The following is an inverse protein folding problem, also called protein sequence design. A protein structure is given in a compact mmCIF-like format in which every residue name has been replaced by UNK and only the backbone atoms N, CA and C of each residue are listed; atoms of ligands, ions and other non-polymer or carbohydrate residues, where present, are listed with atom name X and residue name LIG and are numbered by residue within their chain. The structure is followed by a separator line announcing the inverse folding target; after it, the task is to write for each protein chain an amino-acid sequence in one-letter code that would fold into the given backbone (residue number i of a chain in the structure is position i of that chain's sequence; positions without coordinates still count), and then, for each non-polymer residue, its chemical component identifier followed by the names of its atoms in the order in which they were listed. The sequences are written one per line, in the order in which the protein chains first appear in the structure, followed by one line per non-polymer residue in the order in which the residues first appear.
data_IF_861804531365
#
_entry.id   IF_861804531365
#
_cell.length_a   1.000
_cell.length_b   1.000
_cell.length_c   1.000
_cell.angle_alpha   90.00
_cell.angle_beta   90.00
_cell.angle_gamma   90.00
#
_symmetry.space_group_name_H-M   'P 1'
#
loop_
_entity.id
_entity.type
_entity.pdbx_description
1 polymer ?
#
# COMPACT_ATOMS: atom_id res chain seq x y z
N UNK A 1 -4.08 -11.31 -13.29
CA UNK A 1 -3.85 -11.61 -11.75
C UNK A 1 -5.38 -10.69 -11.29
N UNK A 2 -6.06 -11.14 -10.25
CA UNK A 2 -7.60 -10.78 -9.79
C UNK A 2 -7.79 -9.34 -10.09
N UNK A 3 -8.45 -8.94 -11.23
CA UNK A 3 -8.94 -7.21 -11.04
C UNK A 3 -9.00 -6.55 -10.17
N UNK A 4 -10.04 -7.30 -9.18
CA UNK A 4 -10.01 -6.22 -7.66
C UNK A 4 -9.18 -6.31 -6.80
N UNK A 5 -8.37 -7.17 -7.00
CA UNK A 5 -7.09 -6.93 -5.89
C UNK A 5 -6.29 -6.29 -6.77
N UNK A 6 -6.04 -6.01 -7.97
CA UNK A 6 -5.15 -5.27 -8.84
C UNK A 6 -6.07 -3.64 -8.69
N UNK A 7 -7.19 -3.27 -8.36
CA UNK A 7 -7.51 -1.91 -8.19
C UNK A 7 -7.33 -1.99 -6.66
N UNK A 8 -7.58 -2.40 -5.97
CA UNK A 8 -7.28 -2.41 -4.56
C UNK A 8 -5.98 -1.89 -4.13
N UNK A 9 -5.09 -2.77 -4.62
CA UNK A 9 -3.86 -2.33 -4.42
C UNK A 9 -3.24 -0.59 -5.29
N UNK A 10 -3.81 -0.85 -6.67
CA UNK A 10 -3.62 0.51 -6.97
C UNK A 10 -4.36 1.78 -6.15
N UNK A 11 -5.18 1.47 -5.08
CA UNK A 11 -6.36 2.61 -4.77
C UNK A 11 -5.26 2.91 -3.64
N UNK A 12 -4.90 1.76 -2.67
CA UNK A 12 -4.08 1.76 -1.68
C UNK A 12 -3.02 2.80 -2.06
N UNK A 13 -1.84 2.34 -2.98
CA UNK A 13 -0.93 2.68 -3.65
C UNK A 13 -1.53 4.25 -3.77
N UNK A 14 -2.06 5.12 -4.44
CA UNK A 14 -2.68 6.13 -4.66
C UNK A 14 -2.89 6.93 -3.08
N UNK A 15 -3.30 6.80 -1.92
CA UNK A 15 -4.44 6.94 -0.93
C UNK A 15 -2.83 7.28 -0.08
N UNK A 16 -1.82 6.38 -0.32
CA UNK A 16 -0.77 5.94 0.90
C UNK A 16 0.53 7.20 1.10
N UNK A 17 0.89 8.33 0.24
CA UNK A 17 1.64 9.48 0.70
C UNK A 17 0.79 10.58 1.22
N UNK A 18 -0.56 10.65 0.91
CA UNK A 18 -1.35 11.79 1.41
C UNK A 18 -1.81 11.40 2.99
N UNK A 19 -1.41 9.58 3.09
CA UNK A 19 -1.99 9.01 4.81
C UNK A 19 -0.71 8.94 5.67
N UNK A 20 0.84 9.16 5.04
CA UNK A 20 1.87 9.46 5.52
C UNK A 20 2.42 10.32 5.70
N UNK A 21 1.56 11.69 4.92
CA UNK A 21 2.10 13.44 5.53
C UNK A 21 1.52 13.59 6.16
N UNK A 22 0.43 12.59 7.76
CA UNK A 22 0.13 12.93 8.74
C UNK A 22 1.16 11.90 9.56
N UNK A 23 1.72 12.81 10.54
CA UNK A 23 2.49 11.88 11.80
C UNK A 23 1.67 11.43 12.90
N UNK A 24 0.22 11.10 12.54
CA UNK A 24 -0.47 10.28 13.52
C UNK A 24 -0.67 9.20 13.19
N UNK A 25 -0.84 8.72 11.86
CA UNK A 25 -1.09 7.33 11.03
C UNK A 25 0.10 6.63 10.57
N UNK A 26 -0.26 5.29 11.03
CA UNK A 26 1.23 4.54 10.60
C UNK A 26 0.61 3.48 9.98
N UNK A 27 1.11 2.97 8.64
CA UNK A 27 0.54 1.45 8.39
C UNK A 27 1.58 0.28 9.36
N UNK A 28 0.57 -0.72 9.21
CA UNK A 28 1.27 -1.93 10.25
C UNK A 28 0.71 -3.08 9.53
N UNK A 29 1.55 -4.26 9.81
CA UNK A 29 1.30 -5.45 10.05
C UNK A 29 1.83 -6.05 8.06
N UNK A 30 1.27 -6.92 7.90
CA UNK A 30 1.34 -7.65 6.43
C UNK A 30 1.84 -6.71 5.41
N UNK A 31 0.57 -5.60 5.16
CA UNK A 31 0.37 -4.78 4.12
C UNK A 31 1.94 -3.71 4.00
N UNK A 32 2.91 -3.37 5.62
CA UNK A 32 3.54 -2.95 5.62
C UNK A 32 4.87 -3.74 4.99
N UNK A 33 4.77 -4.75 5.46
CA UNK A 33 6.12 -5.62 4.91
C UNK A 33 5.84 -5.98 4.05
N UNK A 34 4.45 -6.21 2.66
CA UNK A 34 4.73 -6.22 1.29
C UNK A 34 4.93 -5.15 0.48
N UNK A 35 4.23 -4.00 1.39
CA UNK A 35 4.66 -2.43 0.44
C UNK A 35 6.44 -2.23 0.61
N UNK A 36 6.89 -2.21 1.71
CA UNK A 36 8.18 -1.60 2.10
C UNK A 36 9.46 -2.70 2.41
N UNK A 37 9.40 -3.83 2.31
CA UNK A 37 9.92 -4.95 2.59
C UNK A 37 10.21 -5.77 1.49
N UNK A 38 9.14 -6.18 1.43
CA UNK A 38 8.98 -7.01 0.40
C UNK A 38 9.43 -6.35 -1.53
N UNK A 39 10.50 -6.99 -2.56
CA UNK A 39 10.24 -6.29 -3.35
C UNK A 39 8.78 -6.39 -4.58
N UNK A 40 7.70 -6.28 -3.81
CA UNK A 40 6.47 -6.53 -4.61
C UNK A 40 6.70 -6.01 -5.76
N UNK A 41 5.93 -6.15 -7.21
CA UNK A 41 6.20 -5.81 -7.94
C UNK A 41 4.14 -4.62 -8.51
N UNK A 42 4.89 -3.67 -7.35
CA UNK A 42 3.89 -2.14 -7.58
C UNK A 42 3.72 -2.25 -9.23
N UNK A 43 2.30 -2.28 -9.79
CA UNK A 43 1.84 -2.85 -10.89
C UNK A 43 1.74 -1.30 -11.25
#
# INVERSE_FOLDING_TARGET
MDKTYADTVRLLLAVTPAVFDSDIFAMKGGTAINLFIQDMPRL
#
